data_IF_697758916310
#
_entry.id   IF_697758916310
#
_cell.length_a   1.000
_cell.length_b   1.000
_cell.length_c   1.000
_cell.angle_alpha   90.00
_cell.angle_beta   90.00
_cell.angle_gamma   90.00
#
_symmetry.space_group_name_H-M   'P 1'
#
loop_
_entity.id
_entity.type
_entity.pdbx_description
1 polymer ?
#
# COMPACT_ATOMS: atom_id res chain seq x y z
N UNK A 1 18.86 -18.28 -19.42
CA UNK A 1 19.21 -18.39 -18.09
C UNK A 1 18.64 -17.40 -17.45
N UNK A 2 18.12 -17.65 -16.04
CA UNK A 2 17.11 -16.32 -15.23
C UNK A 2 18.58 -16.06 -14.72
N UNK A 3 18.50 -14.63 -14.91
CA UNK A 3 19.15 -13.52 -14.05
C UNK A 3 19.15 -13.96 -12.28
N UNK A 4 20.03 -13.23 -11.49
CA UNK A 4 19.90 -13.12 -10.12
C UNK A 4 19.30 -11.88 -9.90
N UNK A 5 18.16 -12.25 -9.40
CA UNK A 5 17.50 -11.26 -7.92
C UNK A 5 18.14 -11.38 -7.11
N UNK A 6 18.03 -9.58 -6.84
CA UNK A 6 19.29 -9.14 -6.33
C UNK A 6 18.33 -7.93 -5.01
N UNK A 7 18.84 -8.32 -3.79
CA UNK A 7 18.43 -7.30 -2.53
C UNK A 7 19.02 -5.92 -2.72
N UNK A 8 18.53 -4.27 -3.12
CA UNK A 8 19.41 -3.27 -2.98
C UNK A 8 18.97 -2.32 -1.67
N UNK A 9 20.17 -2.21 -0.98
CA UNK A 9 19.39 -1.05 -0.16
C UNK A 9 18.77 -0.10 -0.38
N UNK A 10 18.15 0.77 0.83
CA UNK A 10 17.49 2.06 0.47
C UNK A 10 18.00 3.32 0.31
N UNK A 11 18.15 3.93 -0.53
CA UNK A 11 18.60 5.31 -0.97
C UNK A 11 18.68 5.74 0.14
N UNK A 12 19.48 6.68 0.51
CA UNK A 12 19.35 7.75 1.58
C UNK A 12 18.38 8.53 1.97
N UNK A 13 17.42 8.51 2.72
CA UNK A 13 16.20 9.09 3.31
C UNK A 13 15.53 8.66 2.86
N UNK A 14 15.17 7.08 2.48
CA UNK A 14 14.03 6.16 2.15
C UNK A 14 14.16 4.90 3.08
N UNK A 15 13.01 4.62 3.29
CA UNK A 15 12.06 5.39 3.44
C UNK A 15 11.70 6.84 4.37
N UNK A 16 10.77 7.72 4.23
CA UNK A 16 11.09 8.81 5.19
C UNK A 16 9.92 8.29 5.55
N UNK A 17 10.95 8.06 7.12
CA UNK A 17 9.43 7.47 8.34
C UNK A 17 9.71 8.64 9.06
N UNK A 18 8.69 8.92 10.12
CA UNK A 18 8.91 9.96 11.14
C UNK A 18 9.40 9.17 12.27
N UNK A 19 8.79 7.85 12.49
CA UNK A 19 9.14 7.18 13.45
C UNK A 19 9.69 6.01 13.39
N UNK A 20 10.81 5.66 14.25
CA UNK A 20 11.53 4.08 14.58
C UNK A 20 12.42 4.24 13.92
N UNK A 21 13.30 2.72 14.13
CA UNK A 21 14.56 2.47 13.31
C UNK A 21 14.34 1.58 11.93
N UNK A 22 14.79 1.70 11.13
CA UNK A 22 14.84 1.29 9.43
C UNK A 22 14.85 -0.11 9.89
N UNK A 23 13.72 -0.92 9.27
CA UNK A 23 13.95 -2.55 9.36
C UNK A 23 14.07 -3.02 8.31
N UNK A 24 14.72 -4.56 8.42
CA UNK A 24 15.51 -4.82 7.08
C UNK A 24 14.59 -5.18 5.71
N UNK A 25 12.96 -4.88 6.05
CA UNK A 25 12.35 -5.01 4.73
C UNK A 25 12.02 -3.77 4.32
N UNK A 26 12.67 -2.82 4.75
CA UNK A 26 13.07 -1.60 4.18
C UNK A 26 14.45 -1.42 2.91
N UNK A 27 13.98 -2.25 1.95
CA UNK A 27 14.93 -2.57 0.62
C UNK A 27 14.47 -3.08 -0.30
N UNK A 28 15.18 -2.57 -1.62
CA UNK A 28 14.24 -3.24 -3.08
C UNK A 28 14.64 -4.86 -3.04
N UNK A 29 14.00 -5.39 -3.93
CA UNK A 29 13.85 -6.39 -4.74
C UNK A 29 13.79 -5.93 -6.42
N UNK A 30 15.33 -6.34 -6.56
CA UNK A 30 15.84 -6.01 -8.19
C UNK A 30 15.48 -7.27 -9.02
N UNK A 31 14.18 -7.52 -9.68
CA UNK A 31 14.25 -8.86 -10.58
C UNK A 31 15.30 -8.60 -11.94
N UNK A 32 16.10 -9.79 -12.64
CA UNK A 32 16.53 -9.86 -14.01
C UNK A 32 15.96 -8.97 -14.73
N UNK A 33 15.20 -8.39 -15.26
CA UNK A 33 14.86 -7.43 -16.36
C UNK A 33 14.99 -6.10 -15.97
N UNK A 34 15.98 -5.67 -14.64
CA UNK A 34 16.00 -4.06 -13.77
C UNK A 34 14.53 -3.86 -13.00
N UNK A 35 13.53 -4.67 -12.72
CA UNK A 35 12.50 -3.75 -12.09
C UNK A 35 12.62 -4.02 -11.10
N UNK A 36 12.23 -2.98 -10.17
CA UNK A 36 12.58 -2.68 -8.79
C UNK A 36 11.02 -2.82 -7.78
N UNK A 37 10.96 -3.58 -6.66
CA UNK A 37 10.12 -3.66 -5.95
C UNK A 37 10.41 -3.49 -4.61
N UNK A 38 9.57 -2.15 -4.09
CA UNK A 38 9.86 -1.99 -2.54
C UNK A 38 8.91 -3.05 -1.32
N UNK A 39 10.30 -3.47 -0.56
CA UNK A 39 9.57 -4.41 0.38
C UNK A 39 10.31 -5.50 0.13
N UNK A 40 11.38 -6.00 1.02
CA UNK A 40 12.30 -7.71 0.67
C UNK A 40 11.71 -8.56 1.35
N UNK A 41 10.47 -8.42 2.17
CA UNK A 41 9.59 -9.50 2.64
C UNK A 41 8.31 -9.49 2.00
N UNK A 42 8.37 -8.51 0.85
CA UNK A 42 6.98 -8.26 0.28
C UNK A 42 6.18 -6.99 0.91
N UNK A 43 5.28 -6.49 0.20
CA UNK A 43 4.84 -5.14 0.50
C UNK A 43 3.09 -5.76 1.03
N UNK A 44 2.36 -5.04 1.68
CA UNK A 44 0.93 -4.87 1.95
C UNK A 44 0.59 -3.63 1.77
N UNK A 45 -1.05 -3.35 1.43
CA UNK A 45 -1.65 -2.03 1.62
C UNK A 45 -2.97 -2.49 2.06
N UNK A 46 -3.93 -1.36 2.69
CA UNK A 46 -5.20 -1.82 2.87
C UNK A 46 -6.22 -0.90 2.02
N UNK A 47 -7.39 -1.89 1.66
CA UNK A 47 -8.54 -1.10 1.01
C UNK A 47 -9.46 -1.27 1.74
N UNK A 48 -9.71 0.38 2.72
CA UNK A 48 -10.76 0.12 3.96
C UNK A 48 -12.16 0.37 2.48
N UNK A 49 -13.05 0.18 2.98
CA UNK A 49 -14.44 0.36 2.30
C UNK A 49 -15.43 0.33 3.03
N UNK A 50 -16.21 1.90 2.79
CA UNK A 50 -17.06 2.25 3.89
C UNK A 50 -18.27 2.58 1.99
N UNK A 51 -19.50 1.87 2.64
CA UNK A 51 -20.37 1.90 1.50
C UNK A 51 -20.61 3.36 1.47
N UNK A 52 -21.23 4.22 2.42
CA UNK A 52 -21.27 5.84 2.04
C UNK A 52 -20.67 6.38 1.38
N UNK A 53 -19.03 6.60 1.47
CA UNK A 53 -17.71 7.10 1.34
C UNK A 53 -16.97 6.52 0.39
N UNK A 54 -17.18 5.25 0.06
CA UNK A 54 -15.92 4.67 -0.64
C UNK A 54 -14.90 4.40 -0.28
N UNK A 55 -14.13 3.90 -1.00
CA UNK A 55 -12.44 3.37 -0.82
C UNK A 55 -11.38 4.90 -0.32
N UNK A 56 -10.60 4.71 0.84
CA UNK A 56 -9.64 5.66 1.52
C UNK A 56 -8.40 5.22 0.07
N UNK A 57 -8.45 6.70 -0.30
CA UNK A 57 -7.09 6.35 -1.53
C UNK A 57 -6.42 7.57 -0.69
N UNK A 58 -5.35 7.48 -0.85
CA UNK A 58 -3.82 8.23 -1.04
C UNK A 58 -2.85 8.93 -2.13
N UNK A 59 -3.43 9.78 -2.11
CA UNK A 59 -2.19 10.92 -3.27
C UNK A 59 -0.90 11.12 -2.83
N UNK A 60 -0.15 10.54 -3.83
CA UNK A 60 1.21 10.30 -3.50
C UNK A 60 2.10 11.42 -4.10
N UNK A 61 2.85 12.14 -2.95
CA UNK A 61 3.65 13.33 -3.28
C UNK A 61 4.20 13.22 -4.69
N UNK A 62 4.87 15.10 -4.96
CA UNK A 62 5.10 14.30 -6.31
C UNK A 62 6.86 13.56 -6.82
N UNK A 63 7.58 14.08 -5.36
CA UNK A 63 9.11 14.00 -5.37
C UNK A 63 8.99 12.23 -5.17
N UNK A 64 8.18 11.59 -4.91
CA UNK A 64 8.12 9.71 -4.54
C UNK A 64 7.62 8.98 -5.44
N UNK A 65 8.58 7.64 -5.49
CA UNK A 65 8.27 6.79 -6.34
C UNK A 65 6.52 6.74 -7.06
N UNK A 66 6.53 7.22 -8.36
CA UNK A 66 5.08 7.58 -9.05
C UNK A 66 4.22 8.62 -8.38
N UNK A 67 4.91 9.32 -8.08
CA UNK A 67 4.66 10.64 -7.20
C UNK A 67 3.60 11.18 -8.19
N UNK A 68 2.78 12.34 -7.50
CA UNK A 68 1.23 12.61 -8.60
C UNK A 68 0.28 11.44 -8.60
N UNK A 69 0.15 10.26 -8.27
CA UNK A 69 -0.83 8.96 -8.51
C UNK A 69 -1.50 9.06 -7.45
N UNK A 70 -2.79 8.19 -7.47
CA UNK A 70 -3.47 8.00 -6.34
C UNK A 70 -3.16 6.54 -6.17
N UNK A 71 -2.94 6.24 -4.44
CA UNK A 71 -3.05 4.17 -4.26
C UNK A 71 -3.45 4.62 -2.93
N UNK A 72 -4.07 2.95 -2.53
CA UNK A 72 -4.07 2.51 -1.58
C UNK A 72 -2.86 3.12 -0.22
N UNK A 73 -3.24 3.21 0.73
CA UNK A 73 -2.18 3.26 1.96
C UNK A 73 -1.43 1.44 2.10
N UNK A 74 -0.08 1.83 2.10
CA UNK A 74 0.61 0.62 2.55
C UNK A 74 2.03 0.90 2.32
N UNK A 75 2.83 -0.70 2.53
CA UNK A 75 3.88 -0.23 2.67
C UNK A 75 4.98 -1.50 2.69
N UNK A 76 6.05 -1.43 2.50
CA UNK A 76 6.70 -2.88 2.83
C UNK A 76 6.71 -3.60 4.27
N UNK A 77 6.85 -4.88 5.00
CA UNK A 77 6.50 -5.56 5.39
C UNK A 77 7.74 -5.46 5.99
N UNK A 78 7.75 -5.57 7.28
CA UNK A 78 8.74 -5.78 8.25
C UNK A 78 9.10 -7.31 8.13
N UNK A 79 10.28 -8.03 9.06
CA UNK A 79 10.80 -9.26 8.98
C UNK A 79 10.10 -10.16 9.86
N UNK A 80 9.38 -10.92 9.22
CA UNK A 80 8.26 -11.84 10.38
C UNK A 80 6.86 -11.07 10.58
N UNK A 81 6.83 -10.25 9.82
CA UNK A 81 5.52 -9.63 9.76
C UNK A 81 4.22 -10.17 8.74
N UNK A 82 3.37 -9.98 8.96
CA UNK A 82 2.34 -10.67 8.38
C UNK A 82 1.99 -10.13 7.43
N UNK A 83 1.33 -10.40 6.39
CA UNK A 83 0.71 -9.16 5.29
C UNK A 83 -0.50 -7.97 6.13
N UNK A 84 -1.52 -9.10 6.60
CA UNK A 84 -2.32 -8.29 7.44
C UNK A 84 -1.47 -7.22 8.60
N UNK A 85 -0.84 -7.31 9.26
CA UNK A 85 -0.50 -7.03 10.29
C UNK A 85 0.25 -5.66 9.57
N UNK A 86 1.05 -5.81 8.29
CA UNK A 86 1.98 -4.96 7.74
C UNK A 86 0.77 -3.51 7.10
N UNK A 87 -0.32 -4.55 5.97
CA UNK A 87 -1.19 -3.21 6.07
C UNK A 87 -2.17 -2.53 7.11
N UNK A 88 -2.39 -3.33 7.71
CA UNK A 88 -2.88 -2.07 9.18
C UNK A 88 -1.89 -1.28 10.03
N UNK A 89 -0.53 -1.74 9.86
CA UNK A 89 0.54 -0.91 10.58
C UNK A 89 0.03 0.50 9.45
N UNK A 90 1.04 -0.02 7.84
CA UNK A 90 0.79 0.92 7.38
C UNK A 90 -0.55 2.36 7.36
N UNK A 91 -1.43 1.65 7.26
CA UNK A 91 -2.10 2.56 7.11
C UNK A 91 -2.82 3.33 8.03
N UNK A 92 -1.91 2.88 9.34
CA UNK A 92 -2.28 3.40 10.87
C UNK A 92 -1.25 4.79 10.78
N UNK A 93 -0.03 4.43 10.34
CA UNK A 93 0.94 5.02 10.03
C UNK A 93 0.78 6.22 9.00
N UNK A 94 0.28 5.89 7.88
CA UNK A 94 0.04 7.06 6.64
C UNK A 94 -1.11 7.94 6.58
N UNK A 95 -1.89 7.08 6.68
CA UNK A 95 -3.27 7.83 6.83
C UNK A 95 -4.35 7.49 8.15
N UNK A 96 -3.85 7.52 9.28
CA UNK A 96 -4.46 7.95 10.79
C UNK A 96 -5.38 6.57 10.29
N UNK A 97 -5.88 5.47 10.14
CA UNK A 97 -6.58 4.26 9.89
C UNK A 97 -6.61 3.56 11.42
N UNK A 98 -7.80 3.99 12.06
CA UNK A 98 -7.06 3.51 13.58
C UNK A 98 -7.66 1.88 12.83
N UNK A 99 -7.10 0.31 13.21
CA UNK A 99 -6.81 -0.56 13.37
C UNK A 99 -8.37 -1.50 13.69
N UNK A 100 -8.94 -0.69 15.12
CA UNK A 100 -10.12 -1.34 15.45
C UNK A 100 -11.52 -0.92 14.94
N UNK A 101 -10.91 0.61 13.72
CA UNK A 101 -12.17 0.83 13.24
C UNK A 101 -12.24 0.21 11.65
N UNK A 102 -11.55 -0.97 11.33
CA UNK A 102 -11.78 -1.93 10.44
C UNK A 102 -11.86 -3.43 11.05
N UNK A 103 -12.64 -4.13 9.88
CA UNK A 103 -12.50 -5.27 9.99
C UNK A 103 -12.06 -5.99 8.63
N UNK A 104 -10.98 -6.85 8.66
CA UNK A 104 -10.59 -7.21 7.07
C UNK A 104 -11.22 -8.89 7.05
N UNK A 105 -12.03 -8.48 5.61
CA UNK A 105 -12.66 -9.32 4.82
C UNK A 105 -11.88 -10.54 3.99
N UNK A 106 -10.74 -10.48 3.09
CA UNK A 106 -10.26 -10.85 2.26
C UNK A 106 -8.61 -10.39 2.53
N UNK A 107 -7.92 -11.29 1.91
CA UNK A 107 -6.52 -10.82 1.45
C UNK A 107 -6.48 -11.27 -0.34
N UNK A 108 -6.22 -10.42 -1.10
CA UNK A 108 -6.24 -10.64 -2.37
C UNK A 108 -4.38 -10.47 -2.80
N UNK A 109 -3.57 -11.41 -3.02
CA UNK A 109 -2.27 -11.43 -3.40
C UNK A 109 -2.03 -11.63 -5.06
N UNK A 110 -0.89 -10.81 -4.88
CA UNK A 110 -0.28 -10.60 -6.12
C UNK A 110 0.90 -11.12 -6.08
N UNK A 111 1.08 -12.26 -6.67
CA UNK A 111 2.74 -13.12 -6.43
C UNK A 111 3.39 -13.07 -7.41
N UNK A 112 4.48 -12.27 -7.47
CA UNK A 112 5.33 -12.52 -8.71
C UNK A 112 6.93 -13.53 -8.47
N UNK A 113 6.57 -14.25 -7.41
CA UNK A 113 7.63 -14.98 -7.05
C UNK A 113 8.74 -14.53 -6.38
N UNK A 114 9.08 -13.88 -6.88
CA UNK A 114 10.40 -13.06 -6.23
C UNK A 114 9.59 -12.14 -5.36
N UNK A 115 8.64 -11.37 -5.39
CA UNK A 115 8.24 -10.65 -4.75
C UNK A 115 7.00 -10.77 -4.94
N UNK A 116 6.00 -9.72 -3.78
CA UNK A 116 4.49 -9.62 -3.33
C UNK A 116 3.99 -8.97 -3.03
N UNK A 117 2.93 -8.58 -3.48
CA UNK A 117 2.16 -7.12 -2.68
C UNK A 117 0.55 -8.01 -2.43
N UNK A 118 0.29 -7.86 -0.91
CA UNK A 118 -1.12 -8.39 -0.65
C UNK A 118 -1.90 -7.23 -0.24
N UNK A 119 -2.97 -7.31 -0.55
CA UNK A 119 -4.39 -6.18 -0.58
C UNK A 119 -4.85 -6.71 0.61
N UNK A 120 -4.83 -5.79 1.77
CA UNK A 120 -6.27 -6.08 2.57
C UNK A 120 -7.41 -5.70 2.47
N UNK A 121 -8.28 -6.03 2.18
CA UNK A 121 -9.68 -5.65 2.28
C UNK A 121 -10.76 -5.55 3.24
N UNK A 122 -10.89 -4.35 3.59
CA UNK A 122 -11.87 -4.42 5.44
C UNK A 122 -13.08 -3.17 5.33
N UNK A 123 -13.82 -3.75 5.46
CA UNK A 123 -14.95 -2.71 6.11
C UNK A 123 -14.45 -2.01 6.79
N UNK A 124 -15.25 -0.66 7.40
CA UNK A 124 -15.09 0.34 8.31
C UNK A 124 -16.59 -0.10 8.92
N UNK A 125 -15.97 -0.37 9.95
CA UNK A 125 -17.18 -0.42 11.02
C UNK A 125 -17.45 0.99 11.95
N UNK A 126 -16.37 1.16 12.35
CA UNK A 126 -16.53 2.74 13.18
C UNK A 126 -16.24 3.54 12.74
N UNK A 127 -16.90 4.68 12.38
CA UNK A 127 -16.44 6.16 11.39
C UNK A 127 -15.03 6.43 12.21
N UNK A 128 -14.34 6.75 11.45
CA UNK A 128 -13.23 7.80 11.70
C UNK A 128 -12.33 8.78 10.36
N UNK A 129 -11.89 9.56 10.55
CA UNK A 129 -11.42 11.12 9.86
C UNK A 129 -10.21 10.70 9.41
N UNK A 130 -9.42 10.36 8.66
CA UNK A 130 -8.15 9.51 8.20
C UNK A 130 -7.36 11.11 8.06
N UNK A 131 -5.76 10.81 8.54
CA UNK A 131 -5.12 12.57 8.34
C UNK A 131 -4.10 11.76 8.49
N UNK A 132 -3.48 12.65 7.41
CA UNK A 132 -1.96 13.04 6.83
C UNK A 132 -0.85 12.67 8.29
N UNK A 133 -0.04 11.63 8.20
CA UNK A 133 0.97 11.27 8.74
C UNK A 133 2.20 11.59 8.40
N UNK A 134 2.36 11.13 7.25
CA UNK A 134 4.15 10.86 7.07
C UNK A 134 3.85 11.95 5.44
N UNK A 135 5.19 12.30 5.48
CA UNK A 135 5.80 13.41 4.26
C UNK A 135 5.64 12.76 2.94
N UNK A 136 4.98 11.30 2.84
CA UNK A 136 4.42 11.01 0.99
C UNK A 136 2.85 11.42 0.82
N UNK A 137 2.46 11.96 1.67
CA UNK A 137 0.71 12.31 1.28
C UNK A 137 1.01 13.64 1.12
N UNK A 138 0.16 13.99 0.05
CA UNK A 138 -0.90 14.99 -0.18
C UNK A 138 -1.80 15.07 -0.01
N UNK A 139 -2.08 14.29 -0.29
CA UNK A 139 -3.83 14.08 -0.03
C UNK A 139 -4.67 12.29 0.60
N UNK A 140 -5.63 12.83 1.15
CA UNK A 140 -6.39 11.09 1.81
C UNK A 140 -7.43 11.65 0.83
N UNK A 141 -8.61 10.82 0.54
CA UNK A 141 -10.11 10.82 0.05
C UNK A 141 -10.10 9.65 0.24
N UNK A 142 -11.94 9.86 0.42
CA UNK A 142 -12.84 9.06 0.57
C UNK A 142 -13.34 9.03 -1.37
N UNK A 143 -12.88 7.74 -2.46
CA UNK A 143 -13.07 7.63 -3.40
C UNK A 143 -14.65 6.63 -3.81
N UNK A 144 -15.52 6.99 -4.42
CA UNK A 144 -16.59 5.89 -4.63
C UNK A 144 -16.15 4.83 -5.46
N UNK A 145 -16.47 3.88 -5.52
CA UNK A 145 -15.90 2.59 -6.26
C UNK A 145 -15.69 2.88 -7.98
N UNK A 146 -16.92 3.66 -8.04
CA UNK A 146 -17.57 3.74 -9.30
C UNK A 146 -16.31 5.42 -10.26
N UNK A 147 -16.05 5.90 -9.07
CA UNK A 147 -14.92 7.16 -9.57
C UNK A 147 -13.72 6.86 -9.45
N UNK A 148 -13.34 5.91 -9.13
CA UNK A 148 -11.85 5.15 -8.75
C UNK A 148 -11.21 5.53 -10.16
N UNK A 149 -11.39 5.02 -11.17
CA UNK A 149 -10.99 4.96 -12.32
C UNK A 149 -10.68 6.23 -13.30
N UNK A 150 -11.53 7.30 -12.61
CA UNK A 150 -11.07 8.52 -13.16
C UNK A 150 -9.68 9.34 -12.63
N UNK A 151 -9.50 8.51 -11.54
CA UNK A 151 -7.79 9.22 -10.89
C UNK A 151 -6.98 9.23 -11.97
N UNK A 152 -5.86 9.82 -11.52
CA UNK A 152 -4.78 8.79 -12.02
C UNK A 152 -3.92 8.16 -11.13
N UNK A 153 -3.72 6.55 -11.30
CA UNK A 153 -3.81 5.69 -10.26
C UNK A 153 -2.38 5.60 -10.65
N UNK A 154 -1.73 5.11 -9.26
CA UNK A 154 -0.66 4.24 -9.14
C UNK A 154 -0.72 2.86 -9.71
N UNK A 155 0.42 3.04 -11.41
CA UNK A 155 -0.15 1.77 -12.18
C UNK A 155 0.01 0.24 -11.68
N UNK A 156 0.27 0.34 -10.36
CA UNK A 156 -0.10 -1.54 -9.72
C UNK A 156 -1.64 -1.25 -9.68
N UNK A 157 -1.88 -0.09 -9.27
CA UNK A 157 -3.17 -0.06 -8.28
C UNK A 157 -4.26 0.22 -9.25
N UNK A 158 -3.73 0.34 -10.27
CA UNK A 158 -4.64 0.41 -11.32
C UNK A 158 -5.03 -1.00 -12.14
N UNK A 159 -3.85 -1.56 -12.07
CA UNK A 159 -4.06 -3.20 -12.45
C UNK A 159 -4.77 -3.86 -11.68
N UNK A 160 -4.49 -3.56 -10.44
CA UNK A 160 -5.34 -4.29 -9.66
C UNK A 160 -6.84 -4.02 -9.29
N UNK A 161 -7.32 -2.67 -9.42
CA UNK A 161 -8.44 -2.40 -9.26
C UNK A 161 -9.56 -3.47 -10.24
N UNK A 162 -8.98 -4.04 -10.71
CA UNK A 162 -9.60 -4.61 -11.80
C UNK A 162 -10.39 -5.76 -10.99
N UNK A 163 -9.20 -6.36 -9.88
CA UNK A 163 -9.74 -7.50 -9.81
C UNK A 163 -10.34 -7.30 -8.32
N UNK A 164 -9.63 -5.69 -7.58
CA UNK A 164 -10.46 -6.04 -6.28
C UNK A 164 -11.92 -5.20 -6.24
N UNK A 165 -12.28 -4.06 -7.02
CA UNK A 165 -13.68 -3.99 -7.43
C UNK A 165 -14.67 -4.96 -6.99
N UNK A 166 -15.26 -5.99 -7.92
CA UNK A 166 -15.67 -6.92 -7.79
C UNK A 166 -15.34 -7.90 -6.10
N UNK A 167 -14.61 -7.55 -5.64
CA UNK A 167 -14.97 -8.25 -4.13
C UNK A 167 -15.22 -7.31 -3.38
N UNK A 168 -15.99 -5.94 -3.62
CA UNK A 168 -16.47 -5.19 -2.73
C UNK A 168 -18.31 -4.98 -2.32
N UNK A 169 -19.00 -5.84 -3.47
CA UNK A 169 -19.87 -6.00 -3.43
C UNK A 169 -20.63 -7.22 -2.41
#
# INVERSE_FOLDING_TARGET
MVGDVRIEPPAPGEPRRPHGPRDPGDAWVVAPDGQRYWGRFGAAGLLAYDPGRGILLQHRVSWSHHGGTWALPGGARHEGESAMSAALRESAEEAGVPPKSVRPRFISILDLEIWSYATVIADVTAPFTPVISDEESNELAWVAPAEVERLPLHPAFADAWQRLRPLLD
#
